data_IF_920459191547
#
_entry.id   IF_920459191547
#
_cell.length_a   1.000
_cell.length_b   1.000
_cell.length_c   1.000
_cell.angle_alpha   90.00
_cell.angle_beta   90.00
_cell.angle_gamma   90.00
#
_symmetry.space_group_name_H-M   'P 1'
#
loop_
_entity.id
_entity.type
_entity.pdbx_description
1 polymer ?
#
# COMPACT_ATOMS: atom_id res chain seq x y z
N UNK A 1 8.59 -6.39 6.39
CA UNK A 1 9.42 -6.88 5.15
C UNK A 1 10.17 -6.13 4.51
N UNK A 2 11.13 -6.41 3.57
CA UNK A 2 11.98 -5.57 3.00
C UNK A 2 11.80 -5.60 1.53
N UNK A 3 11.47 -4.38 0.77
CA UNK A 3 11.59 -4.57 -0.26
C UNK A 3 12.64 -3.59 -1.36
N UNK A 4 12.96 -4.09 -2.07
CA UNK A 4 14.31 -3.28 -3.26
C UNK A 4 13.46 -3.57 -4.73
N UNK A 5 14.16 -2.22 -4.69
CA UNK A 5 13.84 -1.75 -6.39
C UNK A 5 14.87 -1.60 -7.60
N UNK A 6 14.40 -2.46 -8.58
CA UNK A 6 15.49 -2.21 -9.25
C UNK A 6 15.78 -0.87 -10.19
N UNK A 7 17.07 -0.30 -10.47
CA UNK A 7 17.41 0.69 -10.79
C UNK A 7 17.03 1.03 -12.46
N UNK A 8 16.44 -0.16 -12.97
CA UNK A 8 15.97 -0.24 -14.57
C UNK A 8 15.36 1.00 -14.96
N UNK A 9 14.60 1.63 -14.54
CA UNK A 9 14.13 3.08 -14.82
C UNK A 9 13.82 4.11 -13.79
N UNK A 10 13.82 4.96 -14.72
CA UNK A 10 13.27 6.44 -13.83
C UNK A 10 11.99 7.07 -13.27
N UNK A 11 11.09 5.84 -13.53
CA UNK A 11 10.17 5.84 -13.06
C UNK A 11 10.14 4.98 -11.78
N UNK A 12 10.95 3.64 -11.75
CA UNK A 12 10.94 3.25 -10.33
C UNK A 12 11.45 4.27 -9.12
N UNK A 13 12.41 4.82 -9.80
CA UNK A 13 13.14 6.03 -8.57
C UNK A 13 11.99 7.13 -8.02
N UNK A 14 11.04 7.32 -9.17
CA UNK A 14 9.68 8.13 -8.77
C UNK A 14 8.70 7.36 -7.41
N UNK A 15 8.60 6.43 -8.42
CA UNK A 15 7.56 5.62 -7.23
C UNK A 15 7.83 5.50 -5.96
N UNK A 16 9.20 5.04 -5.79
CA UNK A 16 9.69 4.90 -4.57
C UNK A 16 9.58 5.85 -3.75
N UNK A 17 10.48 7.33 -4.16
CA UNK A 17 10.32 8.75 -3.49
C UNK A 17 9.08 9.13 -3.20
N UNK A 18 7.77 8.85 -4.38
CA UNK A 18 6.40 8.47 -3.89
C UNK A 18 5.98 8.36 -2.58
N UNK A 19 6.29 6.71 -2.29
CA UNK A 19 5.85 6.21 -1.52
C UNK A 19 6.74 6.62 -0.30
N UNK A 20 8.19 6.95 -0.47
CA UNK A 20 8.63 7.49 1.10
C UNK A 20 7.61 8.73 1.62
N UNK A 21 7.65 9.61 0.73
CA UNK A 21 6.76 11.03 0.89
C UNK A 21 5.27 10.89 1.10
N UNK A 22 4.55 9.78 0.82
CA UNK A 22 2.87 9.63 1.08
C UNK A 22 3.07 8.93 2.45
N UNK A 23 3.80 7.36 2.88
CA UNK A 23 4.00 6.96 3.70
C UNK A 23 4.47 7.17 4.80
N UNK A 24 4.97 8.26 4.98
CA UNK A 24 5.74 8.65 6.49
C UNK A 24 4.96 9.35 6.86
N UNK A 25 3.72 10.25 6.41
CA UNK A 25 2.91 10.71 7.01
C UNK A 25 1.57 10.12 7.24
N UNK A 26 1.95 9.06 7.25
CA UNK A 26 0.29 8.04 7.32
C UNK A 26 0.63 7.42 8.63
N UNK A 27 -0.48 7.43 9.24
CA UNK A 27 0.15 6.49 10.68
C UNK A 27 -1.99 5.73 10.91
N UNK A 28 -1.73 4.75 10.53
CA UNK A 28 -2.79 4.05 10.79
C UNK A 28 -2.85 2.51 10.74
N UNK A 29 -3.87 2.04 11.91
CA UNK A 29 -3.89 -0.02 12.15
C UNK A 29 -3.80 -0.85 10.42
N UNK A 30 -4.68 0.13 9.88
CA UNK A 30 -4.64 -0.56 8.76
C UNK A 30 -4.24 0.47 7.11
N UNK A 31 -3.03 0.83 7.41
CA UNK A 31 -1.85 0.83 6.81
C UNK A 31 -0.79 0.27 6.92
N UNK A 32 -0.03 -0.30 6.13
CA UNK A 32 0.84 -0.62 6.05
C UNK A 32 2.63 -0.05 6.84
N UNK A 33 3.03 0.27 7.69
CA UNK A 33 3.86 0.80 8.51
C UNK A 33 5.31 1.05 7.64
N UNK A 34 5.62 1.72 6.79
CA UNK A 34 7.17 2.03 6.67
C UNK A 34 8.00 2.16 8.02
N UNK A 35 9.47 1.56 8.47
CA UNK A 35 10.16 1.73 9.63
C UNK A 35 10.89 2.43 8.86
N UNK A 36 11.44 2.40 7.51
CA UNK A 36 12.69 3.03 7.30
C UNK A 36 12.83 3.28 5.42
N UNK A 37 13.74 3.77 5.48
CA UNK A 37 13.99 3.40 4.12
C UNK A 37 15.58 3.50 3.49
N UNK A 38 16.32 2.96 2.88
CA UNK A 38 17.77 2.84 2.76
C UNK A 38 17.90 3.18 1.22
N UNK A 39 18.99 4.14 0.74
CA UNK A 39 19.26 4.58 -0.27
C UNK A 39 20.95 4.83 -0.12
N UNK A 40 21.61 3.53 -0.73
CA UNK A 40 22.85 3.89 -0.62
C UNK A 40 23.30 3.16 -2.48
N UNK A 41 24.01 3.90 -2.24
CA UNK A 41 24.84 4.03 -4.27
C UNK A 41 23.49 3.56 -4.94
N UNK A 42 23.81 2.29 -5.81
CA UNK A 42 22.83 2.32 -6.40
C UNK A 42 21.29 1.10 -5.95
N UNK A 43 21.09 1.09 -4.50
CA UNK A 43 20.40 0.05 -3.54
C UNK A 43 19.38 1.27 -3.37
N UNK A 44 18.34 0.95 -3.52
CA UNK A 44 17.11 1.55 -2.89
C UNK A 44 16.09 0.74 -2.56
N UNK A 45 16.38 0.43 -0.96
CA UNK A 45 15.49 -0.27 -0.67
C UNK A 45 14.64 0.40 0.79
N UNK A 46 13.45 -0.09 0.72
CA UNK A 46 12.01 0.60 1.69
C UNK A 46 11.96 -1.10 3.12
N UNK A 47 11.77 -0.46 4.37
CA UNK A 47 12.07 -1.13 4.94
C UNK A 47 10.60 -1.11 5.98
N UNK A 48 9.48 -1.70 5.82
CA UNK A 48 8.46 -1.99 6.59
C UNK A 48 8.09 -3.23 7.38
N UNK A 49 6.95 -2.98 8.74
CA UNK A 49 6.66 -3.82 9.35
C UNK A 49 6.05 -5.29 8.79
N UNK A 50 6.55 -6.40 9.61
CA UNK A 50 6.88 -7.76 8.87
C UNK A 50 4.50 -8.20 9.13
N UNK A 51 4.23 -8.93 7.64
CA UNK A 51 3.31 -9.49 7.53
C UNK A 51 3.25 -10.59 7.11
N UNK A 52 2.73 -11.42 8.24
CA UNK A 52 3.24 -12.89 8.34
C UNK A 52 2.30 -13.82 7.62
N UNK A 53 0.91 -13.20 7.31
CA UNK A 53 0.15 -13.84 6.34
C UNK A 53 -0.11 -12.97 5.23
N UNK A 54 1.20 -12.79 4.60
CA UNK A 54 1.12 -11.95 3.47
C UNK A 54 -0.43 -11.25 2.60
N UNK A 55 -0.19 -11.17 1.68
CA UNK A 55 -1.40 -10.57 0.62
C UNK A 55 -2.47 -11.40 0.60
N UNK A 56 -3.58 -10.92 0.59
CA UNK A 56 -4.82 -10.70 -0.01
C UNK A 56 -5.09 -11.63 -0.87
N UNK A 57 -4.31 -11.02 -2.11
CA UNK A 57 -4.28 -12.23 -3.30
C UNK A 57 -4.05 -13.44 -3.20
N UNK A 58 -2.93 -13.83 -2.58
CA UNK A 58 -2.75 -15.24 -2.45
C UNK A 58 -3.95 -16.35 -1.76
N UNK A 59 -4.65 -15.75 -0.68
CA UNK A 59 -5.73 -16.30 -0.13
C UNK A 59 -7.08 -16.34 -1.19
N UNK A 60 -6.94 -15.14 -1.75
CA UNK A 60 -8.39 -15.62 -2.91
C UNK A 60 -7.78 -16.42 -4.04
N UNK A 61 -6.56 -16.40 -4.85
CA UNK A 61 -6.13 -16.63 -6.37
C UNK A 61 -5.44 -17.74 -5.90
N UNK A 62 -4.23 -18.20 -4.53
CA UNK A 62 -3.76 -19.05 -4.42
C UNK A 62 -3.72 -20.31 -4.95
N UNK A 63 -2.99 -21.24 -5.18
CA UNK A 63 -3.02 -23.12 -5.88
C UNK A 63 -3.06 -23.77 -4.44
N UNK A 64 -2.27 -22.79 -3.64
CA UNK A 64 -2.09 -23.84 -2.58
C UNK A 64 -2.68 -23.99 -1.17
N UNK A 65 -2.62 -24.93 -0.19
CA UNK A 65 -3.35 -25.21 1.12
C UNK A 65 -3.51 -23.68 1.93
N UNK A 66 -3.60 -22.83 1.51
CA UNK A 66 -3.93 -21.44 2.39
C UNK A 66 -4.99 -21.27 3.19
N UNK A 67 -4.95 -21.59 4.59
CA UNK A 67 -6.38 -21.36 4.92
C UNK A 67 -7.53 -20.13 4.35
N UNK A 68 -8.73 -21.48 4.06
CA UNK A 68 -9.79 -20.37 3.78
C UNK A 68 -10.17 -19.99 4.69
N UNK A 69 -10.59 -18.41 3.83
CA UNK A 69 -10.98 -17.15 4.46
C UNK A 69 -12.61 -17.13 4.52
N UNK A 70 -13.03 -17.58 6.19
CA UNK A 70 -14.54 -17.68 6.24
C UNK A 70 -14.79 -16.41 6.16
N UNK A 71 -16.42 -16.14 6.31
CA UNK A 71 -17.20 -14.79 5.91
C UNK A 71 -16.60 -14.18 7.07
N UNK A 72 -16.40 -14.50 7.95
CA UNK A 72 -16.16 -13.53 9.10
C UNK A 72 -14.61 -12.84 9.37
N UNK A 73 -13.96 -13.31 8.77
CA UNK A 73 -12.82 -12.90 8.05
C UNK A 73 -12.63 -11.79 6.97
N UNK A 74 -13.23 -12.22 6.35
CA UNK A 74 -13.73 -11.50 4.73
C UNK A 74 -14.22 -9.98 5.16
N UNK A 75 -15.66 -10.33 6.18
CA UNK A 75 -16.13 -8.86 6.44
C UNK A 75 -14.43 -7.75 7.41
N UNK A 76 -14.06 -8.56 8.39
CA UNK A 76 -13.18 -7.76 9.30
C UNK A 76 -12.51 -7.48 8.09
N UNK A 77 -11.65 -8.04 6.99
CA UNK A 77 -10.61 -7.36 5.56
C UNK A 77 -11.48 -6.29 4.68
N UNK A 78 -12.96 -6.51 4.54
CA UNK A 78 -13.41 -5.46 3.74
C UNK A 78 -13.98 -4.37 4.55
N UNK A 79 -14.22 -4.63 5.65
CA UNK A 79 -14.33 -3.35 7.10
C UNK A 79 -12.99 -2.32 7.22
N UNK A 80 -11.69 -3.42 7.44
CA UNK A 80 -10.17 -2.48 7.67
C UNK A 80 -10.36 -1.94 6.35
N UNK A 81 -10.33 -2.39 5.41
CA UNK A 81 -9.85 -1.95 4.38
C UNK A 81 -10.14 -0.71 3.92
N UNK A 82 -11.98 -0.45 3.87
CA UNK A 82 -12.48 0.50 4.19
C UNK A 82 -12.45 1.72 5.06
N UNK A 83 -12.06 1.22 6.34
CA UNK A 83 -11.04 2.37 7.38
C UNK A 83 -10.04 3.06 6.61
N UNK A 84 -9.11 2.14 6.32
CA UNK A 84 -7.76 2.86 5.51
C UNK A 84 -7.94 3.68 4.16
N UNK A 85 -9.11 3.42 3.57
CA UNK A 85 -9.41 4.18 2.69
C UNK A 85 -9.75 5.77 3.32
N UNK A 86 -10.86 4.98 3.97
CA UNK A 86 -11.49 6.55 4.62
C UNK A 86 -10.53 7.44 5.55
N UNK A 87 -9.30 6.86 5.83
CA UNK A 87 -8.46 7.59 6.69
C UNK A 87 -7.84 8.75 5.43
N UNK A 88 -7.31 7.31 4.07
CA UNK A 88 -6.80 8.46 3.04
C UNK A 88 -7.32 9.58 2.40
N UNK A 89 -9.01 9.28 2.26
CA UNK A 89 -9.82 9.89 1.28
C UNK A 89 -9.93 11.42 2.76
N UNK A 90 -10.35 11.02 3.62
CA UNK A 90 -11.14 12.37 4.51
C UNK A 90 -10.45 12.22 5.95
N UNK A 91 -9.92 12.02 6.53
CA UNK A 91 -9.78 11.88 7.84
C UNK A 91 -8.26 12.53 7.94
N UNK A 92 -6.98 11.95 7.08
CA UNK A 92 -6.01 12.51 6.41
C UNK A 92 -6.03 14.05 6.15
N UNK A 93 -4.76 14.76 6.97
CA UNK A 93 -4.91 16.33 6.72
C UNK A 93 -4.88 16.52 5.05
N UNK A 94 -4.26 15.74 4.17
CA UNK A 94 -3.94 15.64 3.27
C UNK A 94 -4.87 14.53 2.34
N UNK A 95 -5.40 14.65 1.52
CA UNK A 95 -6.22 14.33 0.40
C UNK A 95 -5.20 13.37 -0.01
N UNK A 96 -5.54 11.98 0.18
CA UNK A 96 -4.25 10.80 -0.67
C UNK A 96 -5.12 10.16 -1.21
N UNK A 97 -5.01 10.16 -3.00
CA UNK A 97 -5.70 8.77 -3.85
C UNK A 97 -4.55 8.02 -3.82
N UNK A 98 -4.95 6.60 -3.34
CA UNK A 98 -4.04 5.55 -3.88
C UNK A 98 -3.24 4.70 -5.12
N UNK A 99 -4.32 4.91 -5.97
CA UNK A 99 -4.31 5.18 -7.51
C UNK A 99 -4.30 3.43 -8.09
N UNK A 100 -3.51 2.67 -6.65
CA UNK A 100 -3.30 0.91 -7.44
C UNK A 100 -3.84 0.23 -6.55
N UNK A 101 -5.10 0.37 -5.93
CA UNK A 101 -6.03 -0.54 -4.89
C UNK A 101 -6.05 -2.14 -5.63
N UNK A 102 -5.54 -3.13 -5.05
CA UNK A 102 -5.67 -4.28 -5.80
C UNK A 102 -5.37 -5.18 -4.36
N UNK A 103 -6.00 -6.36 -4.76
CA UNK A 103 -5.98 -7.62 -3.34
C UNK A 103 -4.51 -7.68 -3.29
N UNK A 104 -3.76 -8.17 -4.07
CA UNK A 104 -2.10 -8.22 -4.00
C UNK A 104 -1.83 -6.84 -2.93
N UNK A 105 -1.91 -5.88 -2.90
CA UNK A 105 -1.86 -4.34 -2.24
C UNK A 105 -2.49 -4.37 -0.93
N UNK A 106 -2.95 -5.23 -0.60
CA UNK A 106 -3.93 -5.51 0.84
C UNK A 106 -2.90 -6.27 1.79
N UNK A 107 -2.44 -6.19 2.84
CA UNK A 107 -1.77 -7.66 3.21
C UNK A 107 -2.06 -7.69 4.65
N UNK A 108 -1.80 -9.07 4.74
CA UNK A 108 -2.70 -9.25 6.43
C UNK A 108 -1.50 -9.39 7.44
N UNK A 109 -1.88 -8.80 8.76
CA UNK A 109 -1.27 -9.41 9.60
C UNK A 109 -1.30 -10.37 10.40
N UNK A 110 -0.85 -11.14 12.07
CA UNK A 110 -0.79 -12.31 12.16
C UNK A 110 -2.15 -12.52 12.84
N UNK A 111 -3.09 -11.68 12.92
CA UNK A 111 -4.53 -12.20 13.19
C UNK A 111 -5.41 -11.48 12.20
N UNK A 112 -4.82 -11.56 11.05
CA UNK A 112 -5.36 -11.62 9.42
C UNK A 112 -6.20 -10.22 9.58
N UNK A 113 -5.54 -9.27 10.17
CA UNK A 113 -6.33 -7.58 9.70
C UNK A 113 -5.87 -7.31 8.88
N UNK A 114 -6.75 -6.62 7.54
CA UNK A 114 -5.88 -5.68 6.61
C UNK A 114 -5.05 -4.63 6.59
N UNK A 115 -4.00 -4.59 6.23
CA UNK A 115 -3.56 -3.09 6.04
C UNK A 115 -2.83 -2.94 4.12
N UNK A 116 -3.36 -1.66 4.07
CA UNK A 116 -3.00 -1.44 2.55
C UNK A 116 -1.28 -1.24 2.28
N UNK A 117 -1.05 -1.64 1.28
CA UNK A 117 0.52 -1.43 1.09
C UNK A 117 0.82 -0.44 -0.30
N UNK A 118 1.55 -0.45 -0.44
CA UNK A 118 2.60 -0.20 -2.05
C UNK A 118 2.06 1.29 -2.65
N UNK A 119 2.34 2.52 -1.81
CA UNK A 119 2.21 4.05 -1.92
C UNK A 119 2.73 4.71 -2.71
N UNK A 120 3.62 3.26 -3.83
CA UNK A 120 4.17 4.15 -4.65
C UNK A 120 3.08 5.03 -6.39
N UNK A 121 2.53 4.70 -6.34
CA UNK A 121 1.21 5.16 -6.82
C UNK A 121 0.59 6.33 -6.39
N UNK A 122 0.64 6.38 -5.33
CA UNK A 122 0.13 7.33 -4.77
C UNK A 122 0.12 8.67 -5.16
N UNK A 123 -1.28 9.42 -4.53
CA UNK A 123 -1.52 11.05 -5.01
C UNK A 123 -1.67 11.76 -4.25
N UNK A 124 -0.78 13.13 -3.54
CA UNK A 124 -1.48 13.99 -2.79
C UNK A 124 -2.58 15.56 -3.43
N UNK A 125 -3.77 15.16 -2.81
CA UNK A 125 -4.27 16.40 -3.24
C UNK A 125 -4.29 17.83 -2.12
N UNK A 126 -3.99 18.83 -2.95
CA UNK A 126 -4.26 20.16 -1.76
C UNK A 126 -5.59 20.67 -1.99
N UNK A 127 -6.19 21.25 -1.01
CA UNK A 127 -7.05 22.13 -1.08
C UNK A 127 -8.22 21.56 -1.69
N UNK A 128 -9.09 22.58 -2.37
CA UNK A 128 -10.35 21.88 -3.54
C UNK A 128 -9.61 21.37 -4.75
N UNK A 129 -8.55 21.57 -4.86
CA UNK A 129 -8.60 20.34 -6.05
C UNK A 129 -9.16 18.88 -6.18
N UNK A 130 -9.88 18.78 -7.17
CA UNK A 130 -10.69 17.76 -7.57
C UNK A 130 -10.28 16.78 -8.09
N UNK A 131 -9.01 17.44 -8.94
CA UNK A 131 -9.40 16.59 -10.45
C UNK A 131 -7.43 17.30 -10.46
N UNK A 132 -6.46 15.91 -10.81
CA UNK A 132 -5.26 16.27 -11.88
C UNK A 132 -5.29 15.35 -12.78
N UNK A 133 -3.94 16.26 -13.94
CA UNK A 133 -3.88 15.00 -14.80
C UNK A 133 -2.57 14.37 -14.29
N UNK A 134 -2.37 13.36 -15.54
CA UNK A 134 -1.09 12.32 -15.23
C UNK A 134 -1.31 12.38 -16.65
N UNK A 135 0.64 12.01 -17.30
CA UNK A 135 0.71 11.63 -18.32
C UNK A 135 1.25 10.58 -18.32
N UNK A 136 0.97 9.56 -17.19
CA UNK A 136 1.32 7.76 -16.24
C UNK A 136 0.10 7.37 -16.85
N UNK A 137 0.06 6.00 -17.63
CA UNK A 137 -0.92 5.27 -17.82
C UNK A 137 -0.63 3.95 -16.82
N UNK A 138 -1.47 3.57 -16.44
CA UNK A 138 -1.32 2.50 -15.47
C UNK A 138 -2.50 1.50 -15.02
N UNK A 139 -2.04 0.10 -14.91
CA UNK A 139 -3.11 -0.80 -15.52
C UNK A 139 -3.14 -1.80 -16.19
N UNK A 140 -3.24 -2.82 -16.48
CA UNK A 140 -3.08 -3.77 -17.62
C UNK A 140 -4.94 -4.01 -18.17
#
# INVERSE_FOLDING_TARGET
MLRRLSQSSSQGLEEFMNEVVVISRLQHRNLVRLLGCCIEREENMLVYEFMPNRSLDAYLFGSGQEKFLDWSNRAIIIEGTGRGLLLLHRDSRLRIIHRDLKASNILLDEYLNPKISDFGMARIFGGNQDQASTNRVVGT
#
